data_IF_975136678728
#
_entry.id   IF_975136678728
#
_cell.length_a   1.000
_cell.length_b   1.000
_cell.length_c   1.000
_cell.angle_alpha   90.00
_cell.angle_beta   90.00
_cell.angle_gamma   90.00
#
_symmetry.space_group_name_H-M   'P 1'
#
loop_
_entity.id
_entity.type
_entity.pdbx_description
1 polymer ?
#
# COMPACT_ATOMS: atom_id res chain seq x y z
N UNK A 1 20.45 14.05 5.45
CA UNK A 1 20.48 12.51 4.96
C UNK A 1 20.07 11.81 4.15
N UNK A 2 20.65 10.83 3.25
CA UNK A 2 20.33 10.07 2.27
C UNK A 2 18.77 9.29 2.90
N UNK A 3 17.73 9.29 2.26
CA UNK A 3 16.71 8.30 2.29
C UNK A 3 15.97 7.85 1.30
N UNK A 4 15.69 6.41 1.75
CA UNK A 4 14.36 5.66 0.29
C UNK A 4 13.18 6.71 0.57
N UNK A 5 12.52 6.69 -0.81
CA UNK A 5 10.93 6.89 -0.89
C UNK A 5 10.36 6.35 0.03
N UNK A 6 8.96 6.50 -0.26
CA UNK A 6 7.86 6.04 0.54
C UNK A 6 6.28 6.18 -0.51
N UNK A 7 6.47 4.95 -0.57
CA UNK A 7 5.25 5.20 -1.77
C UNK A 7 4.04 4.29 -1.31
N UNK A 8 2.90 4.71 -1.81
CA UNK A 8 1.32 4.17 -1.76
C UNK A 8 0.80 3.86 -3.17
N UNK A 9 -0.09 2.66 -3.41
CA UNK A 9 -0.49 2.13 -4.22
C UNK A 9 -1.68 1.56 -4.23
N UNK A 10 -2.69 2.34 -5.20
CA UNK A 10 -4.25 1.53 -5.41
C UNK A 10 -3.97 0.23 -6.01
N UNK A 11 -4.15 -1.25 -5.33
CA UNK A 11 -4.62 -2.37 -5.66
C UNK A 11 -5.26 -2.72 -6.72
N UNK A 12 -6.79 -2.04 -6.25
CA UNK A 12 -7.82 -2.53 -6.77
C UNK A 12 -8.53 -4.33 -6.63
N UNK A 13 -9.03 -4.99 -8.10
CA UNK A 13 -9.25 -5.92 -8.32
C UNK A 13 -7.83 -6.68 -8.50
N UNK A 14 -7.59 -8.11 -7.74
CA UNK A 14 -6.70 -9.06 -7.81
C UNK A 14 -6.64 -9.79 -9.37
N UNK A 15 -7.26 -9.25 -10.45
CA UNK A 15 -7.06 -9.49 -11.84
C UNK A 15 -5.95 -8.53 -12.26
N UNK A 16 -5.73 -7.61 -11.45
CA UNK A 16 -4.49 -6.68 -12.13
C UNK A 16 -3.11 -7.13 -12.16
N UNK A 17 -3.23 -8.78 -11.20
CA UNK A 17 -1.85 -9.40 -10.99
C UNK A 17 -1.87 -9.84 -12.83
N UNK A 18 -2.76 -10.07 -13.46
CA UNK A 18 -2.73 -11.00 -15.08
C UNK A 18 -3.23 -10.06 -15.84
N UNK A 19 -2.94 -8.72 -15.54
CA UNK A 19 -3.39 -7.65 -16.63
C UNK A 19 -2.28 -6.69 -17.07
N UNK A 20 -2.49 -6.48 -18.39
CA UNK A 20 -1.32 -5.93 -18.92
C UNK A 20 -1.81 -4.68 -19.69
N UNK A 21 -1.79 -3.29 -18.75
CA UNK A 21 -2.14 -1.80 -19.41
C UNK A 21 -1.65 -1.21 -19.21
N UNK A 22 -2.05 0.58 -19.04
CA UNK A 22 -1.14 1.92 -18.73
C UNK A 22 -1.26 1.64 -17.30
N UNK A 23 -2.09 1.09 -16.19
CA UNK A 23 -2.23 1.23 -14.82
C UNK A 23 -0.56 0.08 -14.60
N UNK A 24 -0.45 -1.09 -15.31
CA UNK A 24 0.59 -2.09 -15.04
C UNK A 24 2.06 -1.56 -15.68
N UNK A 25 2.27 -0.88 -17.00
CA UNK A 25 3.11 -0.42 -16.96
C UNK A 25 3.64 0.85 -16.12
N UNK A 26 2.64 1.63 -15.62
CA UNK A 26 3.29 2.75 -14.85
C UNK A 26 3.93 2.66 -13.32
N UNK A 27 3.00 1.17 -13.15
CA UNK A 27 3.68 0.32 -11.71
C UNK A 27 5.34 -0.08 -12.03
N UNK A 28 5.19 -1.03 -13.23
CA UNK A 28 6.51 -1.04 -13.86
C UNK A 28 7.74 0.13 -13.85
N UNK A 29 7.16 1.47 -14.33
CA UNK A 29 8.36 2.67 -14.48
C UNK A 29 8.59 2.90 -12.90
N UNK A 30 7.66 3.26 -12.02
CA UNK A 30 8.05 3.58 -10.82
C UNK A 30 9.16 2.43 -9.93
N UNK A 31 8.69 1.15 -10.52
CA UNK A 31 9.60 0.03 -9.98
C UNK A 31 11.14 0.33 -10.52
N UNK A 32 10.93 0.40 -11.61
CA UNK A 32 12.01 0.58 -12.11
C UNK A 32 13.46 1.90 -11.55
N UNK A 33 12.27 2.82 -11.29
CA UNK A 33 12.97 4.61 -11.12
C UNK A 33 13.51 3.87 -9.61
N UNK A 34 12.78 2.73 -8.95
CA UNK A 34 13.23 2.09 -7.34
C UNK A 34 14.42 1.65 -7.53
N UNK A 35 14.42 1.10 -8.04
CA UNK A 35 15.41 -0.16 -8.34
C UNK A 35 17.01 0.62 -9.11
N UNK A 36 16.74 1.48 -9.95
CA UNK A 36 17.79 1.98 -10.90
C UNK A 36 18.28 3.13 -9.77
N UNK A 37 17.91 3.69 -8.88
CA UNK A 37 18.42 4.39 -7.93
C UNK A 37 19.63 4.57 -7.39
N UNK A 38 19.90 5.56 -7.05
CA UNK A 38 21.49 5.05 -6.35
C UNK A 38 21.48 4.60 -4.70
N UNK A 39 20.43 5.00 -4.23
CA UNK A 39 19.75 4.34 -2.82
C UNK A 39 18.80 3.11 -3.18
N UNK A 40 19.33 2.37 -3.39
CA UNK A 40 18.52 1.08 -3.93
C UNK A 40 17.81 0.48 -2.95
N UNK A 41 16.35 0.11 -2.32
CA UNK A 41 16.38 -0.37 -1.07
C UNK A 41 16.85 -1.91 -1.06
N UNK A 42 16.94 -2.02 0.45
CA UNK A 42 18.02 -3.57 0.79
C UNK A 42 17.08 -4.67 1.44
N UNK A 43 15.73 -3.84 1.95
CA UNK A 43 14.32 -4.98 1.80
C UNK A 43 13.25 -3.13 1.56
N UNK A 44 12.02 -4.27 1.49
CA UNK A 44 10.48 -3.33 1.63
C UNK A 44 9.61 -3.98 2.97
N UNK A 45 9.85 -2.86 3.45
CA UNK A 45 8.24 -2.97 4.58
C UNK A 45 7.16 -2.63 4.17
N UNK A 46 6.39 -3.75 3.80
CA UNK A 46 4.99 -3.91 3.13
C UNK A 46 3.82 -3.53 3.90
N UNK A 47 2.81 -3.09 3.66
CA UNK A 47 1.31 -2.82 4.69
C UNK A 47 0.91 -2.82 3.72
N UNK A 48 -0.10 -3.75 4.12
CA UNK A 48 -1.16 -4.28 3.25
C UNK A 48 -2.54 -3.81 3.50
N UNK A 49 -3.60 -3.41 3.28
CA UNK A 49 -5.10 -3.64 3.80
C UNK A 49 -5.55 -5.01 3.98
N UNK A 50 -4.85 -6.10 3.23
CA UNK A 50 -5.40 -7.40 3.85
C UNK A 50 -4.97 -8.23 4.82
N UNK A 51 -3.77 -7.34 5.38
CA UNK A 51 -3.49 -7.70 6.99
C UNK A 51 -4.21 -6.89 8.19
N UNK A 52 -5.63 -6.50 8.04
CA UNK A 52 -6.59 -5.99 9.23
C UNK A 52 -6.60 -6.85 10.05
N UNK A 53 -5.91 -6.34 11.30
CA UNK A 53 -6.16 -7.14 12.76
C UNK A 53 -6.34 -6.29 13.86
N UNK A 54 -6.69 -7.09 14.77
CA UNK A 54 -6.41 -6.17 16.20
C UNK A 54 -5.52 -6.35 17.00
N UNK A 55 -4.15 -5.30 16.48
CA UNK A 55 -2.88 -5.23 17.03
C UNK A 55 -2.23 -4.67 15.80
N UNK A 56 -0.50 -5.04 16.15
CA UNK A 56 0.31 -4.58 15.07
C UNK A 56 1.51 -5.74 14.76
N UNK A 57 1.09 -6.60 14.06
CA UNK A 57 2.01 -7.73 13.78
C UNK A 57 2.73 -7.73 12.62
N UNK A 58 4.32 -7.88 12.51
CA UNK A 58 5.32 -7.58 11.78
C UNK A 58 5.72 -9.03 11.61
N UNK A 59 5.75 -9.61 10.00
CA UNK A 59 6.57 -11.15 10.00
C UNK A 59 8.32 -11.15 10.04
N UNK A 60 8.68 -12.45 10.43
CA UNK A 60 9.80 -12.97 10.43
C UNK A 60 10.31 -13.50 9.82
N UNK A 61 9.41 -14.65 8.74
CA UNK A 61 9.97 -15.73 7.43
C UNK A 61 10.75 -15.15 7.15
N UNK A 62 11.94 -16.10 6.94
CA UNK A 62 12.98 -15.93 5.89
C UNK A 62 12.78 -16.44 4.90
N UNK A 63 11.75 -16.91 3.89
CA UNK A 63 10.70 -17.63 3.15
C UNK A 63 9.23 -17.38 3.41
N UNK A 64 8.69 -15.96 3.38
CA UNK A 64 7.18 -15.95 3.48
C UNK A 64 6.24 -16.46 2.17
N UNK A 65 5.09 -17.03 3.04
CA UNK A 65 4.73 -17.93 1.91
C UNK A 65 3.74 -16.81 1.25
N UNK A 66 3.69 -16.95 -0.15
CA UNK A 66 2.35 -16.80 -0.49
C UNK A 66 1.12 -16.97 -0.17
N UNK A 67 0.10 -15.76 -0.14
CA UNK A 67 -1.28 -16.84 0.20
C UNK A 67 -2.13 -16.07 -0.84
N UNK A 68 -3.48 -16.86 -1.21
CA UNK A 68 -4.37 -16.37 -2.02
C UNK A 68 -5.55 -15.93 -0.62
N UNK A 69 -5.88 -14.72 -0.37
CA UNK A 69 -7.02 -14.26 0.47
C UNK A 69 -8.58 -14.09 -0.76
N UNK A 70 -8.31 -14.30 -1.66
CA UNK A 70 -9.35 -14.05 -2.52
C UNK A 70 -9.96 -15.18 -3.30
N UNK A 71 -11.37 -15.12 -3.34
CA UNK A 71 -12.02 -16.30 -4.47
C UNK A 71 -12.66 -15.90 -5.53
N UNK A 72 -12.91 -16.69 -6.43
CA UNK A 72 -13.87 -16.56 -7.48
C UNK A 72 -12.83 -16.00 -8.93
N UNK A 73 -12.11 -15.93 -8.64
CA UNK A 73 -11.23 -15.54 -9.89
C UNK A 73 -10.48 -16.51 -10.81
N UNK A 74 -10.37 -16.47 -11.89
CA UNK A 74 -9.63 -17.61 -12.98
C UNK A 74 -8.38 -18.31 -12.22
N UNK A 75 -8.22 -19.87 -12.58
CA UNK A 75 -7.54 -20.74 -12.46
C UNK A 75 -5.84 -19.80 -12.63
N UNK A 76 -5.59 -19.37 -13.82
CA UNK A 76 -4.66 -18.41 -13.96
C UNK A 76 -3.55 -17.34 -12.65
N UNK A 77 -4.79 -17.14 -12.16
CA UNK A 77 -4.62 -15.85 -10.95
C UNK A 77 -4.00 -17.32 -9.83
N UNK A 78 -4.36 -17.78 -9.38
CA UNK A 78 -3.77 -18.94 -8.20
C UNK A 78 -2.31 -19.75 -8.61
N UNK A 79 -2.79 -19.47 -10.04
CA UNK A 79 -0.99 -19.98 -10.61
C UNK A 79 0.32 -19.01 -10.04
N UNK A 80 -0.20 -18.17 -10.45
CA UNK A 80 0.58 -16.71 -10.48
C UNK A 80 1.21 -16.91 -9.08
N UNK A 81 2.61 -17.31 -8.84
CA UNK A 81 3.67 -16.86 -7.97
C UNK A 81 4.84 -15.74 -7.88
N UNK A 82 4.79 -15.49 -6.65
CA UNK A 82 5.68 -14.15 -6.73
C UNK A 82 6.80 -14.48 -4.95
N UNK A 83 8.26 -14.93 -5.44
CA UNK A 83 8.81 -15.77 -4.65
C UNK A 83 9.46 -14.77 -4.15
N UNK A 84 8.94 -13.91 -2.76
CA UNK A 84 9.41 -12.61 -1.71
C UNK A 84 10.71 -13.55 -1.06
N UNK A 85 11.31 -13.13 -0.76
CA UNK A 85 12.07 -13.72 0.49
C UNK A 85 12.16 -12.66 1.88
N UNK A 86 12.16 -12.87 3.04
CA UNK A 86 12.54 -12.26 4.01
C UNK A 86 13.47 -11.29 4.37
N UNK A 87 13.32 -10.17 5.22
CA UNK A 87 14.27 -9.86 6.03
C UNK A 87 14.66 -9.98 7.20
N UNK A 88 15.71 -10.87 8.04
CA UNK A 88 15.54 -10.94 9.56
C UNK A 88 15.68 -9.40 10.45
N UNK A 89 16.64 -8.71 9.35
CA UNK A 89 17.16 -7.18 9.85
C UNK A 89 16.31 -6.29 9.87
N UNK A 90 15.54 -6.15 8.75
CA UNK A 90 14.13 -4.89 8.79
C UNK A 90 13.11 -5.52 10.04
N UNK A 91 12.97 -6.61 10.34
CA UNK A 91 12.05 -7.62 11.22
C UNK A 91 12.50 -6.93 12.58
N UNK A 92 13.83 -7.38 12.93
CA UNK A 92 14.40 -6.76 13.80
C UNK A 92 14.67 -5.35 14.51
N UNK A 93 14.87 -4.53 12.96
CA UNK A 93 14.66 -2.92 13.37
C UNK A 93 13.41 -2.32 13.12
N UNK A 94 12.54 -2.92 12.98
CA UNK A 94 10.83 -2.71 13.63
C UNK A 94 10.83 -2.90 14.79
N UNK A 95 10.75 -3.89 15.27
CA UNK A 95 10.71 -4.40 16.71
C UNK A 95 11.54 -3.92 17.58
N UNK A 96 12.51 -3.30 17.64
CA UNK A 96 13.33 -2.02 17.98
C UNK A 96 12.75 -1.06 18.12
N UNK A 97 12.24 -0.62 16.86
CA UNK A 97 11.78 0.78 16.80
C UNK A 97 10.04 1.12 17.41
N UNK A 98 9.74 -0.10 17.71
CA UNK A 98 7.88 -0.01 17.97
C UNK A 98 8.50 -0.43 19.68
N UNK A 99 9.23 -1.45 20.08
CA UNK A 99 8.87 -2.10 21.18
C UNK A 99 8.01 -2.91 21.24
N UNK A 100 7.07 -2.72 22.59
CA UNK A 100 5.82 -3.50 22.93
C UNK A 100 4.66 -3.29 22.05
N UNK A 101 4.76 -1.96 21.12
CA UNK A 101 3.38 -1.66 20.56
C UNK A 101 3.80 -2.57 18.99
N UNK A 102 4.23 -3.59 18.69
CA UNK A 102 4.86 -4.60 17.84
C UNK A 102 4.90 -5.75 18.14
N UNK A 103 4.59 -7.10 17.51
CA UNK A 103 4.55 -8.56 17.59
C UNK A 103 4.79 -8.82 16.68
N UNK A 104 5.77 -9.74 16.65
CA UNK A 104 5.80 -11.21 15.69
C UNK A 104 4.89 -12.08 15.51
N UNK A 105 4.28 -12.14 13.74
CA UNK A 105 3.07 -13.17 13.61
C UNK A 105 3.53 -13.86 12.21
N UNK A 106 4.07 -14.95 11.93
CA UNK A 106 4.32 -15.63 11.12
C UNK A 106 2.80 -16.40 10.61
N UNK A 107 2.03 -16.53 11.15
CA UNK A 107 0.82 -17.32 10.57
C UNK A 107 0.03 -16.24 9.09
N UNK A 108 0.35 -15.06 8.83
CA UNK A 108 0.06 -15.02 7.86
C UNK A 108 0.75 -15.03 6.62
N UNK A 109 0.87 -14.07 5.32
CA UNK A 109 1.48 -14.56 4.21
C UNK A 109 1.61 -13.38 3.00
N UNK A 110 2.12 -13.36 2.48
CA UNK A 110 1.95 -12.31 1.48
C UNK A 110 1.04 -12.74 0.71
N UNK A 111 -0.02 -11.78 1.13
CA UNK A 111 -1.61 -11.80 0.16
C UNK A 111 -1.72 -10.90 -0.97
N UNK A 112 -2.64 -10.66 -1.57
CA UNK A 112 -3.01 -10.52 -2.83
C UNK A 112 -2.62 -9.10 -3.18
N UNK A 113 -3.01 -8.01 -2.24
CA UNK A 113 -2.43 -6.75 -2.25
C UNK A 113 -1.66 -6.17 -2.68
N UNK A 114 -0.52 -6.96 -2.17
CA UNK A 114 0.95 -6.80 -2.12
C UNK A 114 1.54 -7.69 -3.23
N UNK A 115 0.95 -9.10 -3.19
CA UNK A 115 1.88 -9.41 -4.80
C UNK A 115 1.37 -8.89 -6.29
N UNK A 116 0.13 -8.84 -6.11
CA UNK A 116 -0.56 -8.40 -7.31
C UNK A 116 0.52 -7.53 -7.81
N UNK A 117 0.73 -6.40 -7.62
CA UNK A 117 1.40 -5.09 -7.67
C UNK A 117 2.82 -5.49 -7.32
N UNK A 118 3.20 -6.37 -7.04
CA UNK A 118 4.79 -6.53 -7.06
C UNK A 118 5.37 -7.38 -8.36
N UNK A 119 4.37 -8.11 -8.75
CA UNK A 119 4.54 -8.49 -9.62
C UNK A 119 5.14 -7.61 -10.96
N UNK A 120 4.57 -6.56 -10.75
CA UNK A 120 4.12 -5.65 -11.98
C UNK A 120 5.46 -4.24 -11.36
N UNK A 121 5.32 -4.26 -10.52
CA UNK A 121 6.66 -3.10 -9.87
C UNK A 121 8.17 -3.44 -9.58
N UNK A 122 7.77 -4.94 -9.06
CA UNK A 122 9.26 -5.27 -8.46
C UNK A 122 9.26 -6.75 -9.00
N UNK A 123 9.21 -7.50 -10.62
CA UNK A 123 9.04 -7.88 -11.26
C UNK A 123 10.60 -9.00 -10.59
N UNK A 124 9.93 -10.28 -10.38
CA UNK A 124 11.09 -11.36 -10.00
C UNK A 124 11.61 -11.68 -8.82
N UNK A 125 10.98 -10.49 -8.00
CA UNK A 125 11.12 -10.29 -6.68
C UNK A 125 12.66 -9.96 -5.85
N UNK A 126 13.19 -8.83 -6.61
CA UNK A 126 14.85 -8.45 -6.44
C UNK A 126 15.01 -8.13 -5.53
N UNK A 127 13.70 -7.41 -4.32
CA UNK A 127 14.08 -6.90 -3.12
C UNK A 127 13.47 -7.83 -2.12
N UNK A 128 13.93 -8.18 -1.07
CA UNK A 128 13.32 -8.68 0.12
C UNK A 128 12.03 -7.87 0.40
N UNK A 129 11.11 -9.19 0.82
CA UNK A 129 9.53 -7.88 1.48
C UNK A 129 9.32 -8.19 3.23
N UNK A 130 9.13 -7.61 3.95
CA UNK A 130 8.49 -7.79 5.25
C UNK A 130 7.02 -7.04 5.60
N UNK A 131 6.20 -8.27 5.60
CA UNK A 131 4.93 -7.27 5.77
C UNK A 131 4.64 -7.11 7.23
N UNK A 132 3.53 -5.39 7.39
CA UNK A 132 3.09 -5.19 8.68
C UNK A 132 1.86 -5.07 8.72
N UNK A 133 1.06 -5.60 9.38
CA UNK A 133 -0.17 -5.57 9.30
C UNK A 133 -0.79 -3.81 9.68
N UNK A 134 -2.04 -3.83 9.09
CA UNK A 134 -2.81 -2.50 9.69
C UNK A 134 -3.48 -2.81 10.63
N UNK A 135 -3.40 -1.98 11.99
CA UNK A 135 -3.97 -2.14 13.39
C UNK A 135 -5.58 -2.08 13.37
N UNK A 136 -6.77 -2.79 13.24
CA UNK A 136 -8.04 -2.71 13.05
C UNK A 136 -8.19 -1.77 14.31
N UNK A 137 -7.50 -1.42 15.45
CA UNK A 137 -8.20 -0.94 16.47
C UNK A 137 -7.62 0.57 16.76
N UNK A 138 -6.95 0.67 15.52
CA UNK A 138 -6.36 1.88 15.10
C UNK A 138 -6.95 3.37 15.03
N UNK A 139 -7.03 4.78 15.35
CA UNK A 139 -7.66 5.75 14.89
C UNK A 139 -6.99 6.30 13.84
N UNK A 140 -7.56 7.19 12.45
CA UNK A 140 -6.72 7.62 11.42
C UNK A 140 -5.52 8.00 11.61
N UNK A 141 -5.64 8.98 12.88
CA UNK A 141 -4.39 10.13 13.60
C UNK A 141 -3.78 8.79 14.40
N UNK A 142 -3.80 7.71 14.42
CA UNK A 142 -2.59 6.64 15.03
C UNK A 142 -2.16 5.57 14.16
N UNK A 143 -2.52 5.81 13.15
CA UNK A 143 -2.19 4.93 11.59
C UNK A 143 -1.03 6.07 11.18
N UNK A 144 -1.16 7.62 11.48
CA UNK A 144 -0.50 8.36 10.64
C UNK A 144 0.84 8.34 11.74
N UNK A 145 0.74 8.55 13.14
CA UNK A 145 1.81 8.25 14.17
C UNK A 145 2.29 6.94 13.73
N UNK A 146 2.00 5.88 13.75
CA UNK A 146 2.56 4.41 13.48
C UNK A 146 3.58 5.00 12.12
N UNK A 147 2.77 5.49 11.21
CA UNK A 147 3.80 6.11 10.37
C UNK A 147 5.00 6.86 10.43
N UNK A 148 4.64 7.66 11.10
CA UNK A 148 5.79 8.48 11.75
C UNK A 148 6.90 8.26 12.06
N UNK A 149 6.56 7.00 13.48
CA UNK A 149 7.21 6.43 14.32
C UNK A 149 8.18 5.52 13.32
N UNK A 150 7.99 4.97 12.34
CA UNK A 150 8.71 4.06 10.69
C UNK A 150 9.01 4.95 9.82
N UNK A 151 9.36 6.20 10.10
CA UNK A 151 9.90 7.06 9.33
C UNK A 151 11.32 6.87 9.17
N UNK A 152 12.24 6.59 10.28
CA UNK A 152 13.81 6.77 10.43
C UNK A 152 14.23 5.02 9.76
N UNK A 153 13.25 4.11 9.46
CA UNK A 153 13.83 3.16 8.81
C UNK A 153 14.18 3.14 7.08
N UNK A 154 13.71 4.39 6.81
CA UNK A 154 14.30 4.53 5.53
C UNK A 154 15.27 5.42 5.48
N UNK A 155 15.94 5.69 6.33
CA UNK A 155 17.56 6.33 7.05
C UNK A 155 18.67 5.01 6.69
N UNK A 156 17.85 3.98 6.94
CA UNK A 156 18.44 2.38 7.06
C UNK A 156 18.34 2.21 5.62
N UNK A 157 17.93 2.19 4.45
CA UNK A 157 17.99 2.32 3.30
C UNK A 157 16.64 0.98 3.20
N UNK A 158 15.20 0.90 4.22
CA UNK A 158 14.05 0.12 3.59
C UNK A 158 13.70 1.07 2.85
N UNK A 159 12.47 0.24 1.93
CA UNK A 159 11.57 0.89 1.31
C UNK A 159 10.47 1.08 1.71
N UNK A 160 9.42 1.80 2.28
CA UNK A 160 8.19 1.71 3.26
C UNK A 160 7.50 1.56 1.98
N UNK A 161 6.51 0.98 1.78
CA UNK A 161 5.32 0.58 0.64
C UNK A 161 4.27 0.53 1.22
N UNK A 162 3.14 0.67 1.14
CA UNK A 162 1.60 0.69 1.40
C UNK A 162 1.03 0.23 -0.18
N UNK A 163 0.15 -0.87 0.18
CA UNK A 163 -1.08 -0.64 -0.60
C UNK A 163 -2.66 -0.75 -0.01
N UNK A 164 -3.23 -0.26 -0.49
CA UNK A 164 -4.72 -0.11 -0.15
C UNK A 164 -5.22 0.31 -1.32
N UNK A 165 -6.33 1.21 -1.15
CA UNK A 165 -7.35 2.07 -2.32
C UNK A 165 -7.95 3.45 -1.48
N UNK A 166 -7.27 4.67 -2.47
CA UNK A 166 -8.21 6.00 -2.03
C UNK A 166 -10.34 5.62 -1.97
N UNK A 167 -10.53 4.80 -3.08
CA UNK A 167 -11.45 4.99 -2.89
C UNK A 167 -11.86 3.24 -3.38
N UNK A 168 -12.54 2.19 -2.62
CA UNK A 168 -12.84 1.30 -2.71
C UNK A 168 -14.09 0.71 -1.56
N UNK A 169 -14.99 0.49 -2.79
CA UNK A 169 -16.58 0.33 -2.46
C UNK A 169 -16.90 -0.90 -3.76
N UNK A 170 -16.64 -2.50 -2.89
CA UNK A 170 -17.06 -3.59 -3.86
C UNK A 170 -18.28 -3.59 -4.19
N UNK A 171 -19.26 -3.24 -2.92
CA UNK A 171 -20.57 -3.23 -3.21
C UNK A 171 -21.90 -2.16 -3.92
N UNK A 172 -20.75 -1.34 -4.97
CA UNK A 172 -20.92 -0.10 -5.48
C UNK A 172 -19.88 -0.57 -7.09
N UNK A 173 -19.35 -1.63 -7.31
CA UNK A 173 -18.82 -1.70 -8.71
C UNK A 173 -19.61 -1.85 -9.27
N UNK A 174 -19.41 -1.18 -11.02
CA UNK A 174 -20.05 -0.85 -11.92
C UNK A 174 -19.47 -1.47 -12.97
N UNK A 175 -19.43 -3.24 -13.46
CA UNK A 175 -18.74 -3.79 -14.33
C UNK A 175 -18.69 -3.21 -15.76
N UNK A 176 -19.69 -2.39 -15.93
CA UNK A 176 -19.80 -1.79 -17.42
C UNK A 176 -19.49 -0.81 -17.28
N UNK A 177 -19.25 0.34 -16.42
CA UNK A 177 -18.62 1.82 -16.41
C UNK A 177 -16.98 1.40 -16.41
N UNK A 178 -16.22 1.43 -17.22
CA UNK A 178 -14.78 1.22 -17.12
C UNK A 178 -14.06 2.72 -16.10
N UNK A 179 -14.61 3.54 -16.38
CA UNK A 179 -14.13 4.98 -15.07
C UNK A 179 -15.18 5.09 -14.01
N UNK A 180 -14.51 5.69 -13.45
CA UNK A 180 -15.18 5.72 -11.50
C UNK A 180 -16.91 6.42 -12.24
N UNK A 181 -17.55 6.54 -10.73
CA UNK A 181 -18.39 7.03 -10.39
C UNK A 181 -18.09 8.77 -10.35
N UNK A 182 -18.81 9.71 -10.70
CA UNK A 182 -18.67 11.10 -10.36
C UNK A 182 -18.38 11.13 -9.27
N UNK A 183 -18.74 10.28 -7.68
CA UNK A 183 -18.34 10.45 -6.64
C UNK A 183 -17.07 9.96 -6.29
N UNK A 184 -17.23 8.57 -6.59
CA UNK A 184 -15.52 8.43 -6.77
C UNK A 184 -14.31 9.20 -7.47
N UNK A 185 -14.48 9.68 -8.32
CA UNK A 185 -13.47 10.62 -8.65
C UNK A 185 -13.45 12.19 -7.92
N UNK A 186 -14.60 12.42 -7.22
CA UNK A 186 -14.57 13.82 -6.66
C UNK A 186 -13.85 13.26 -5.32
N UNK A 187 -14.18 12.05 -4.61
CA UNK A 187 -13.60 11.76 -3.58
C UNK A 187 -11.62 11.66 -3.69
N UNK A 188 -11.44 10.70 -4.79
CA UNK A 188 -9.95 10.76 -5.12
C UNK A 188 -9.20 11.92 -5.26
N UNK A 189 -10.06 13.01 -6.07
CA UNK A 189 -9.23 14.39 -6.40
C UNK A 189 -9.24 14.98 -5.24
N UNK A 190 -9.91 15.30 -4.45
CA UNK A 190 -9.74 16.07 -2.60
C UNK A 190 -8.62 15.29 -2.35
N UNK A 191 -8.79 14.01 -2.25
CA UNK A 191 -7.47 13.23 -1.63
C UNK A 191 -5.74 13.53 -2.33
N UNK A 192 -6.13 13.61 -3.33
CA UNK A 192 -4.98 13.90 -4.08
C UNK A 192 -4.52 15.45 -4.29
N UNK A 193 -5.35 16.29 -3.98
CA UNK A 193 -5.07 17.74 -4.01
C UNK A 193 -4.29 17.72 -2.36
N UNK A 194 -5.20 17.48 -1.79
CA UNK A 194 -4.52 17.55 -0.25
C UNK A 194 -3.27 17.17 -0.17
N UNK A 195 -2.90 15.36 -0.37
CA UNK A 195 -1.65 15.36 -0.60
C UNK A 195 -0.59 16.09 -1.21
N UNK A 196 -1.19 16.35 -2.58
CA UNK A 196 0.02 17.55 -3.18
C UNK A 196 -0.14 18.69 -2.09
N UNK A 197 -0.57 19.29 -1.90
CA UNK A 197 -1.19 20.39 -0.93
C UNK A 197 -0.05 20.39 0.27
N UNK A 198 -0.27 19.16 1.07
CA UNK A 198 0.40 18.88 2.29
C UNK A 198 -0.70 19.06 3.33
N UNK A 199 -1.85 18.91 2.86
CA UNK A 199 -3.14 19.28 3.95
C UNK A 199 -3.33 17.81 4.77
N UNK A 200 -2.46 17.69 5.46
CA UNK A 200 -2.50 16.22 6.04
C UNK A 200 -3.65 15.83 6.96
N UNK A 201 -4.03 16.96 7.67
CA UNK A 201 -5.49 17.42 8.66
C UNK A 201 -6.50 16.64 8.03
N UNK A 202 -7.07 17.36 6.58
CA UNK A 202 -7.83 17.05 5.70
C UNK A 202 -8.11 15.48 4.97
N UNK A 203 -6.60 14.95 4.82
CA UNK A 203 -6.67 13.44 4.59
C UNK A 203 -6.94 12.75 6.00
N UNK A 204 -6.33 12.55 7.36
CA UNK A 204 -6.54 12.03 8.38
C UNK A 204 -8.14 12.17 8.42
N UNK A 205 -8.44 13.07 8.60
CA UNK A 205 -10.15 13.60 8.79
C UNK A 205 -11.33 13.16 7.51
N UNK A 206 -10.76 11.98 6.56
CA UNK A 206 -11.25 11.85 5.91
C UNK A 206 -13.03 11.72 5.73
N UNK A 207 -13.11 11.24 6.71
CA UNK A 207 -15.01 10.91 6.68
C UNK A 207 -15.57 12.31 7.42
N UNK A 208 -15.18 13.38 7.08
CA UNK A 208 -15.86 14.48 6.42
C UNK A 208 -16.24 15.08 5.36
N UNK A 209 -15.62 14.40 4.51
CA UNK A 209 -15.79 14.59 2.83
C UNK A 209 -17.30 13.85 2.89
N UNK A 210 -18.51 15.03 1.67
CA UNK A 210 -19.31 14.15 1.78
C UNK A 210 -19.46 12.67 0.77
N UNK A 211 -18.55 12.27 0.16
CA UNK A 211 -18.43 11.03 -0.46
C UNK A 211 -17.40 9.88 0.53
N UNK A 212 -17.25 10.54 1.59
CA UNK A 212 -16.62 9.35 2.55
C UNK A 212 -17.24 8.17 2.82
N UNK A 213 -18.59 7.92 3.41
CA UNK A 213 -19.00 6.81 3.03
C UNK A 213 -19.39 5.94 1.80
N UNK A 214 -19.27 6.67 1.04
CA UNK A 214 -19.36 5.87 -0.34
C UNK A 214 -17.96 5.47 -0.92
N UNK A 215 -16.88 6.02 -0.84
CA UNK A 215 -15.78 5.72 -1.19
C UNK A 215 -14.73 4.89 -0.45
N UNK A 216 -14.90 5.09 1.26
CA UNK A 216 -14.66 4.07 2.24
C UNK A 216 -15.52 3.50 3.49
N UNK A 217 -16.05 2.42 2.44
CA UNK A 217 -17.52 1.64 3.37
C UNK A 217 -16.41 1.50 4.83
N UNK A 218 -16.03 0.68 4.74
CA UNK A 218 -14.72 0.39 5.87
C UNK A 218 -12.93 0.78 5.62
N UNK A 219 -12.54 1.14 6.29
CA UNK A 219 -11.29 1.78 6.29
C UNK A 219 -10.26 0.93 6.33
N UNK A 220 -10.22 -0.27 6.23
CA UNK A 220 -8.95 -1.03 5.89
C UNK A 220 -8.04 -0.88 4.34
N UNK A 221 -9.01 -0.35 3.41
CA UNK A 221 -8.21 -0.13 2.24
C UNK A 221 -7.84 1.59 2.29
N UNK A 222 -7.94 2.68 3.08
CA UNK A 222 -8.05 3.78 3.25
C UNK A 222 -6.47 4.22 4.42
N UNK A 223 -6.54 3.71 5.50
CA UNK A 223 -5.67 3.50 6.02
C UNK A 223 -4.06 3.66 5.90
N UNK A 224 -3.68 2.33 5.07
CA UNK A 224 -2.43 2.29 4.37
C UNK A 224 -1.70 3.49 3.87
N UNK A 225 -2.30 4.17 3.33
CA UNK A 225 -2.19 6.19 2.88
C UNK A 225 -1.63 6.64 3.72
N UNK A 226 -2.55 6.27 5.31
CA UNK A 226 -2.04 7.61 6.36
C UNK A 226 -0.49 6.88 6.98
N UNK A 227 -0.44 6.01 6.89
CA UNK A 227 1.16 4.96 7.29
C UNK A 227 1.80 5.33 6.42
N UNK A 228 1.66 5.97 5.08
CA UNK A 228 3.18 6.36 4.35
C UNK A 228 3.53 7.97 4.36
N UNK A 229 2.02 8.61 4.59
CA UNK A 229 2.21 10.11 4.92
C UNK A 229 2.88 10.14 6.13
N UNK A 230 2.63 9.50 7.29
CA UNK A 230 3.42 9.93 8.56
C UNK A 230 5.12 9.33 8.03
N UNK A 231 4.98 8.66 7.62
CA UNK A 231 7.22 7.82 6.72
C UNK A 231 7.31 8.93 6.19
N UNK A 232 6.45 9.71 5.29
CA UNK A 232 6.68 10.52 4.29
C UNK A 232 7.61 11.86 4.38
N UNK A 233 7.12 11.95 5.77
CA UNK A 233 7.42 13.58 6.66
C UNK A 233 6.99 14.88 5.73
N UNK A 234 8.24 15.60 5.30
CA UNK A 234 7.87 16.99 4.33
C UNK A 234 8.76 16.42 3.24
N UNK A 235 8.66 15.34 2.64
CA UNK A 235 8.78 14.93 0.87
C UNK A 235 7.23 15.42 0.32
N UNK A 236 8.06 15.21 -0.79
CA UNK A 236 6.96 16.30 -1.95
C UNK A 236 6.07 14.59 -3.10
N UNK A 237 5.27 14.48 -2.37
CA UNK A 237 4.18 13.75 -3.34
C UNK A 237 3.93 14.24 -4.60
N UNK A 238 4.53 12.59 -5.76
CA UNK A 238 4.26 12.59 -7.07
C UNK A 238 3.48 11.62 -7.04
N UNK A 239 2.28 11.88 -7.10
CA UNK A 239 0.57 10.41 -7.83
C UNK A 239 1.28 10.23 -9.56
N UNK A 240 1.02 8.77 -9.32
CA UNK A 240 0.84 8.04 -10.59
C UNK A 240 -0.41 7.11 -10.48
N UNK A 241 -0.95 6.50 -11.63
CA UNK A 241 -1.89 5.81 -11.50
C UNK A 241 -3.03 6.53 -11.25
N UNK A 242 -3.50 8.17 -11.49
CA UNK A 242 -4.49 8.70 -10.33
C UNK A 242 -5.87 8.69 -11.85
N UNK A 243 -6.34 7.22 -11.13
CA UNK A 243 -7.47 6.91 -12.30
C UNK A 243 -8.50 6.58 -11.60
N UNK A 244 -9.71 6.07 -11.89
CA UNK A 244 -10.74 5.39 -11.14
C UNK A 244 -11.55 4.45 -11.75
N UNK A 245 -11.40 3.46 -11.64
CA UNK A 245 -12.14 2.11 -12.78
C UNK A 245 -13.14 1.34 -12.09
N UNK A 246 -13.72 0.43 -12.35
CA UNK A 246 -15.05 -0.28 -11.94
C UNK A 246 -16.26 0.62 -11.02
N UNK A 247 -16.19 1.91 -11.42
CA UNK A 247 -17.21 2.90 -10.89
C UNK A 247 -16.52 3.37 -9.18
N UNK A 248 -16.51 2.67 -8.53
CA UNK A 248 -16.07 2.63 -7.35
C UNK A 248 -14.45 2.36 -6.92
N UNK A 249 -13.55 2.20 -7.57
CA UNK A 249 -12.39 1.86 -7.73
C UNK A 249 -10.97 2.90 -7.66
N UNK A 250 -10.07 3.46 -7.13
CA UNK A 250 -9.21 4.23 -7.32
C UNK A 250 -7.87 3.81 -7.28
N UNK A 251 -6.92 3.59 -8.41
CA UNK A 251 -5.99 2.79 -8.88
C UNK A 251 -4.40 3.89 -8.27
N UNK A 252 -5.13 5.21 -7.97
CA UNK A 252 -4.27 6.17 -7.53
C UNK A 252 -3.18 5.62 -6.59
N UNK A 253 -1.73 6.06 -7.40
CA UNK A 253 -0.41 5.73 -6.42
C UNK A 253 0.15 6.98 -5.95
N UNK A 254 1.06 7.37 -4.92
CA UNK A 254 1.77 8.15 -4.15
C UNK A 254 3.44 7.65 -4.33
N UNK A 255 4.54 8.52 -4.89
CA UNK A 255 5.68 8.58 -4.35
C UNK A 255 6.26 9.62 -3.51
N UNK A 256 6.71 9.42 -2.50
CA UNK A 256 7.53 10.46 -1.83
C UNK A 256 8.88 10.29 -1.64
N UNK A 257 9.25 11.63 -2.23
CA UNK A 257 10.92 11.63 -1.97
C UNK A 257 11.07 13.21 -2.07
#
# INVERSE_FOLDING_TARGET
MKKTPVIFTGHGSPMLAIDENDLTREMQRVGADVLTSEDRPKAILAISAHWYVPGTYIQSADKPRQIYDMYGFPEELYQLQYPAKGCSELTQDVCQLLGNDVSIDDSWGIDHGTWSVMVHMFPNAPIPVVQLSVNSTFTPDQCFELGQKLAPLREKGYLIWASGNIVHNLRRVEWNKRGGSEAAKHFNQDIVDNVIAGNIDNIIHYENHEHAAYAVPTPEHYLPLLYCLGAAGTDKATPFNNTCTLGSMAMTGFVWA
#
